data_IF_490295028665
#
_entry.id   IF_490295028665
#
_cell.length_a   1.000
_cell.length_b   1.000
_cell.length_c   1.000
_cell.angle_alpha   90.00
_cell.angle_beta   90.00
_cell.angle_gamma   90.00
#
_symmetry.space_group_name_H-M   'P 1'
#
loop_
_entity.id
_entity.type
_entity.pdbx_description
1 polymer ?
#
# COMPACT_ATOMS: atom_id res chain seq x y z
N UNK A 1 -38.71 62.38 -1.45
CA UNK A 1 -37.88 63.55 -1.58
C UNK A 1 -36.91 63.97 -0.17
N UNK A 2 -36.18 64.14 -0.40
CA UNK A 2 -35.23 64.80 1.10
C UNK A 2 -34.62 63.76 2.11
N UNK A 3 -33.28 63.48 1.75
CA UNK A 3 -31.72 62.97 2.30
C UNK A 3 -31.64 64.05 3.28
N UNK A 4 -31.22 63.33 4.50
CA UNK A 4 -30.53 64.07 5.24
C UNK A 4 -30.19 63.17 7.05
N UNK A 5 -29.34 62.71 7.42
CA UNK A 5 -28.53 62.84 8.19
C UNK A 5 -26.94 61.58 8.59
N UNK A 6 -25.91 62.68 7.72
CA UNK A 6 -24.39 62.04 8.10
C UNK A 6 -24.48 62.28 9.60
N UNK A 7 -23.78 61.13 9.80
CA UNK A 7 -23.63 60.40 11.51
C UNK A 7 -22.17 59.69 11.52
N UNK A 8 -21.24 60.24 12.01
CA UNK A 8 -19.54 59.86 12.15
C UNK A 8 -19.81 58.77 12.49
N UNK A 9 -19.25 57.09 12.16
CA UNK A 9 -18.30 56.03 12.49
C UNK A 9 -17.37 56.11 12.94
N UNK A 10 -15.97 55.90 13.59
CA UNK A 10 -14.85 55.65 13.76
C UNK A 10 -14.72 54.42 13.73
N UNK A 11 -14.06 54.01 12.74
CA UNK A 11 -13.86 53.33 11.83
C UNK A 11 -12.46 52.52 12.61
N UNK A 12 -12.82 51.33 13.90
CA UNK A 12 -11.85 50.40 14.41
C UNK A 12 -11.27 49.78 13.62
N UNK A 13 -9.92 49.78 13.22
CA UNK A 13 -8.88 48.86 12.40
C UNK A 13 -9.43 47.86 12.85
N UNK A 14 -10.22 46.84 12.24
CA UNK A 14 -10.27 45.53 12.43
C UNK A 14 -9.36 45.14 12.02
N UNK A 15 -8.03 44.66 12.11
CA UNK A 15 -7.24 43.65 11.50
C UNK A 15 -7.21 41.81 11.48
N UNK A 16 -7.58 41.19 10.04
CA UNK A 16 -7.82 40.23 9.98
C UNK A 16 -6.81 39.53 10.75
N UNK A 17 -7.34 38.55 11.91
CA UNK A 17 -6.22 37.36 12.36
C UNK A 17 -6.85 36.65 11.51
N UNK A 18 -5.32 36.44 10.57
CA UNK A 18 -5.23 35.41 9.47
C UNK A 18 -5.44 33.66 10.17
N UNK A 19 -6.62 32.97 10.41
CA UNK A 19 -6.78 31.93 10.54
C UNK A 19 -5.84 30.68 9.39
N UNK A 20 -4.45 30.53 10.01
CA UNK A 20 -3.62 29.72 9.38
C UNK A 20 -4.22 28.42 9.77
N UNK A 21 -5.17 27.92 9.00
CA UNK A 21 -4.99 26.46 9.04
C UNK A 21 -4.15 25.34 8.90
N UNK A 22 -3.91 25.49 10.04
CA UNK A 22 -2.63 24.62 9.93
C UNK A 22 -3.32 22.73 9.12
N UNK A 23 -3.39 22.80 8.25
CA UNK A 23 -3.13 21.47 7.44
C UNK A 23 -1.94 21.08 8.32
N UNK A 24 -2.27 19.88 9.19
CA UNK A 24 -1.28 18.84 9.63
C UNK A 24 -1.98 18.26 8.88
N UNK A 25 -0.84 18.13 7.93
CA UNK A 25 -0.67 16.65 7.17
C UNK A 25 0.47 15.65 8.06
N UNK A 26 -0.42 14.40 8.71
CA UNK A 26 -0.18 13.65 9.25
C UNK A 26 1.02 12.68 8.21
N UNK A 27 2.25 13.37 8.71
CA UNK A 27 3.08 12.19 8.41
C UNK A 27 3.02 11.24 9.41
N UNK A 28 1.76 10.29 9.10
CA UNK A 28 2.10 8.99 10.10
C UNK A 28 3.70 8.21 9.58
N UNK A 29 4.84 7.99 10.30
CA UNK A 29 5.45 6.84 10.66
C UNK A 29 4.35 6.18 11.00
N UNK A 30 3.92 5.12 9.84
CA UNK A 30 3.45 4.14 10.72
C UNK A 30 4.78 2.87 11.17
N UNK A 31 4.79 2.89 12.25
CA UNK A 31 5.30 1.88 12.45
C UNK A 31 5.26 0.30 12.43
N UNK A 32 6.26 -0.12 11.33
CA UNK A 32 5.61 -1.46 10.55
C UNK A 32 5.27 -2.20 11.94
N UNK A 33 3.81 -3.24 11.42
CA UNK A 33 3.50 -3.73 12.21
C UNK A 33 4.47 -4.85 13.29
N UNK A 34 4.04 -5.74 13.88
CA UNK A 34 4.77 -6.39 14.52
C UNK A 34 4.14 -7.66 14.20
N UNK A 35 3.73 -8.09 13.71
CA UNK A 35 2.94 -9.17 13.24
C UNK A 35 3.83 -9.97 11.96
N UNK A 36 3.42 -11.62 11.62
CA UNK A 36 4.03 -12.39 10.75
C UNK A 36 4.09 -12.10 9.07
N UNK A 37 3.02 -11.40 8.85
CA UNK A 37 3.03 -10.62 7.33
C UNK A 37 4.58 -9.49 7.22
N UNK A 38 4.66 -9.10 8.20
CA UNK A 38 5.48 -8.00 7.96
C UNK A 38 6.95 -8.51 7.91
N UNK A 39 7.24 -9.71 9.23
CA UNK A 39 8.18 -10.60 9.26
C UNK A 39 8.95 -10.80 7.87
N UNK A 40 7.52 -11.76 7.27
CA UNK A 40 8.09 -12.57 6.06
C UNK A 40 8.43 -11.51 4.82
N UNK A 41 7.45 -10.15 4.80
CA UNK A 41 8.12 -9.36 3.93
C UNK A 41 9.59 -8.78 3.78
N UNK A 42 9.45 -8.91 5.02
CA UNK A 42 11.24 -8.14 5.98
C UNK A 42 11.82 -9.24 5.33
N UNK A 43 11.90 -10.34 5.50
CA UNK A 43 12.72 -11.62 5.35
C UNK A 43 12.90 -11.96 3.88
N UNK A 44 11.62 -11.47 3.08
CA UNK A 44 11.86 -11.94 1.53
C UNK A 44 12.72 -10.92 1.07
N UNK A 45 12.22 -9.71 1.24
CA UNK A 45 13.32 -8.24 0.30
C UNK A 45 14.93 -8.72 1.30
N UNK A 46 14.95 -9.32 2.24
CA UNK A 46 16.06 -9.58 2.79
C UNK A 46 16.51 -10.65 1.63
N UNK A 47 16.05 -11.70 1.06
CA UNK A 47 16.38 -12.72 0.20
C UNK A 47 16.79 -12.52 -1.42
N UNK A 48 15.92 -11.59 -1.50
CA UNK A 48 15.35 -11.21 -2.78
C UNK A 48 15.63 -9.76 -2.69
N UNK A 49 16.99 -9.23 -3.27
CA UNK A 49 17.31 -7.64 -3.62
C UNK A 49 17.26 -7.62 -4.40
N UNK A 50 16.34 -7.82 -5.55
CA UNK A 50 15.94 -7.34 -6.96
C UNK A 50 14.79 -6.93 -6.70
N UNK A 51 13.93 -6.90 -5.83
CA UNK A 51 12.42 -6.71 -5.49
C UNK A 51 12.53 -5.41 -5.12
N UNK A 52 11.92 -4.48 -5.53
CA UNK A 52 12.19 -3.00 -4.50
C UNK A 52 10.93 -2.61 -3.52
N UNK A 53 9.64 -3.23 -4.11
CA UNK A 53 8.61 -2.96 -2.74
C UNK A 53 8.00 -4.13 -3.29
N UNK A 54 7.70 -4.60 -2.19
CA UNK A 54 6.45 -5.44 -1.82
C UNK A 54 5.57 -5.00 -0.72
N UNK A 55 3.70 -4.93 -0.95
CA UNK A 55 2.98 -4.84 -0.18
C UNK A 55 1.87 -6.04 -0.03
N UNK A 56 1.12 -6.43 0.82
CA UNK A 56 0.38 -7.52 1.27
C UNK A 56 -0.92 -6.81 0.89
N UNK A 57 -2.35 -7.04 0.77
CA UNK A 57 -2.94 -7.07 0.38
C UNK A 57 -4.07 -8.23 0.64
N UNK A 58 -4.53 -8.10 2.10
CA UNK A 58 -5.41 -9.12 2.69
C UNK A 58 -6.67 -8.65 3.66
N UNK A 59 -7.66 -9.53 3.89
CA UNK A 59 -8.70 -9.49 4.28
C UNK A 59 -8.67 -9.74 5.92
N UNK A 60 -8.00 -8.05 6.72
CA UNK A 60 -8.14 -8.79 8.52
C UNK A 60 -9.23 -9.12 8.75
N UNK A 61 -8.83 -10.20 10.07
CA UNK A 61 -9.56 -11.12 11.05
C UNK A 61 -11.05 -9.49 11.36
N UNK A 62 -12.08 -9.98 11.49
CA UNK A 62 -13.66 -8.96 11.50
C UNK A 62 -13.39 -8.06 10.83
N UNK A 63 -13.06 -7.83 9.61
CA UNK A 63 -12.92 -7.19 8.71
C UNK A 63 -13.59 -7.29 7.20
N UNK A 64 -13.95 -6.49 6.66
CA UNK A 64 -14.46 -6.93 4.76
C UNK A 64 -13.81 -6.55 3.58
N UNK A 65 -12.82 -5.37 4.17
CA UNK A 65 -12.00 -4.65 3.00
C UNK A 65 -10.70 -5.61 3.35
N UNK A 66 -9.96 -5.92 1.89
CA UNK A 66 -8.58 -6.18 1.62
C UNK A 66 -7.78 -4.83 1.80
N UNK A 67 -6.69 -4.62 3.17
CA UNK A 67 -5.82 -3.63 3.09
C UNK A 67 -4.93 -4.15 2.78
N UNK A 68 -3.64 -2.93 2.77
CA UNK A 68 -2.38 -3.66 3.14
C UNK A 68 -1.81 -3.52 4.57
N UNK A 69 -1.65 -4.84 4.70
CA UNK A 69 -1.14 -5.68 6.31
C UNK A 69 0.09 -5.48 6.65
N UNK A 70 1.19 -5.63 5.57
CA UNK A 70 2.30 -5.84 5.29
C UNK A 70 2.88 -5.09 4.11
N UNK A 71 4.50 -4.13 4.18
CA UNK A 71 4.99 -3.25 3.08
C UNK A 71 6.15 -2.80 3.86
N UNK A 72 6.69 -2.74 2.76
CA UNK A 72 8.63 -1.98 2.73
C UNK A 72 8.55 -0.41 2.87
N UNK A 73 7.11 -0.02 2.12
CA UNK A 73 6.54 1.58 1.85
C UNK A 73 5.29 1.76 2.40
N UNK A 74 5.21 1.19 3.71
CA UNK A 74 4.24 1.51 4.73
C UNK A 74 2.85 1.51 4.17
N UNK A 75 1.78 2.67 3.92
CA UNK A 75 0.51 2.42 3.99
C UNK A 75 -0.47 1.36 4.12
N UNK A 76 0.13 0.78 5.77
CA UNK A 76 -0.43 -0.24 6.48
C UNK A 76 -1.98 0.35 6.62
N UNK A 77 -3.05 -0.16 6.40
CA UNK A 77 -4.49 -0.10 6.58
C UNK A 77 -5.24 0.53 4.72
N UNK A 78 -4.31 1.03 3.92
CA UNK A 78 -4.80 1.35 2.94
C UNK A 78 -5.77 0.16 2.20
N UNK A 79 -6.93 0.23 1.90
CA UNK A 79 -8.16 -0.48 0.99
C UNK A 79 -6.89 -0.65 -0.32
N UNK A 80 -6.77 -1.89 -0.51
CA UNK A 80 -6.96 -2.41 -1.84
C UNK A 80 -7.42 -1.42 -2.77
N UNK A 81 -6.71 -1.53 -3.95
CA UNK A 81 -7.49 -0.36 -5.54
C UNK A 81 -8.09 -1.54 -6.30
N UNK A 82 -8.41 -1.34 -7.40
CA UNK A 82 -9.05 -1.76 -8.74
C UNK A 82 -8.14 -3.28 -9.17
N UNK A 83 -6.71 -2.69 -8.77
CA UNK A 83 -6.00 -3.39 -9.87
C UNK A 83 -5.74 -4.73 -8.55
N UNK A 84 -5.62 -4.88 -7.42
CA UNK A 84 -5.54 -5.16 -6.32
C UNK A 84 -6.82 -6.13 -6.52
N UNK A 85 -7.63 -5.83 -6.34
CA UNK A 85 -9.08 -6.53 -6.17
C UNK A 85 -9.06 -7.34 -7.54
N UNK A 86 -8.85 -6.93 -8.49
CA UNK A 86 -9.03 -7.96 -9.87
C UNK A 86 -8.22 -9.20 -9.41
N UNK A 87 -6.85 -9.00 -8.63
CA UNK A 87 -6.29 -9.78 -8.72
C UNK A 87 -6.79 -11.24 -8.25
N UNK A 88 -7.33 -10.40 -6.38
CA UNK A 88 -8.02 -11.19 -5.65
C UNK A 88 -9.54 -11.56 -6.09
N UNK A 89 -10.15 -11.55 -7.11
CA UNK A 89 -11.56 -11.91 -7.06
C UNK A 89 -10.89 -12.68 -8.57
N UNK A 90 -10.33 -12.40 -9.25
CA UNK A 90 -10.00 -13.82 -10.36
C UNK A 90 -8.80 -14.43 -10.34
N UNK A 91 -8.22 -14.33 -9.47
CA UNK A 91 -6.40 -14.86 -9.51
C UNK A 91 -5.79 -15.16 -10.78
N UNK A 92 -5.87 -14.16 -11.04
CA UNK A 92 -4.87 -13.75 -12.61
C UNK A 92 -3.98 -12.58 -12.35
N UNK A 93 -2.64 -12.26 -12.13
CA UNK A 93 -1.76 -11.76 -12.31
C UNK A 93 -2.01 -9.86 -13.18
N UNK A 94 -2.20 -8.95 -12.74
CA UNK A 94 -1.84 -7.54 -13.23
C UNK A 94 -0.45 -6.75 -13.59
N UNK A 95 0.03 -7.33 -14.74
CA UNK A 95 1.21 -6.84 -14.90
C UNK A 95 1.41 -5.30 -15.79
N UNK A 96 2.08 -4.38 -14.92
CA UNK A 96 2.16 -3.38 -15.71
C UNK A 96 3.71 -2.05 -15.15
N UNK A 97 4.20 -1.80 -16.35
CA UNK A 97 4.88 -0.93 -16.04
C UNK A 97 4.49 1.03 -15.55
N UNK A 98 5.17 1.42 -14.09
CA UNK A 98 4.23 2.49 -13.88
C UNK A 98 4.76 3.67 -14.87
N UNK A 99 3.80 4.73 -14.36
CA UNK A 99 4.04 6.06 -15.65
C UNK A 99 5.26 6.35 -16.25
N UNK A 100 6.05 6.48 -15.16
CA UNK A 100 7.47 6.85 -15.26
C UNK A 100 8.41 5.95 -15.62
N UNK A 101 7.94 4.86 -16.27
CA UNK A 101 8.52 4.00 -17.11
C UNK A 101 9.83 3.53 -16.38
N UNK A 102 9.93 3.09 -15.04
CA UNK A 102 11.22 2.95 -14.06
C UNK A 102 10.78 1.53 -13.52
N UNK A 103 9.65 1.70 -12.98
CA UNK A 103 9.42 0.11 -12.41
C UNK A 103 8.42 -0.79 -12.84
N UNK A 104 8.86 -2.31 -12.68
CA UNK A 104 7.75 -3.33 -13.36
C UNK A 104 6.96 -3.97 -12.12
N UNK A 105 5.45 -3.28 -12.30
CA UNK A 105 4.54 -3.83 -11.07
C UNK A 105 4.28 -5.07 -11.48
N UNK A 106 4.26 -6.29 -10.35
CA UNK A 106 3.54 -7.67 -10.94
C UNK A 106 3.08 -7.52 -9.47
N UNK A 107 1.24 -7.53 -9.64
CA UNK A 107 0.36 -7.64 -8.74
C UNK A 107 -0.43 -9.38 -8.79
N UNK A 108 0.15 -10.16 -7.62
CA UNK A 108 -0.02 -11.66 -7.73
C UNK A 108 -1.05 -12.18 -6.84
N UNK A 109 -1.86 -12.88 -7.13
CA UNK A 109 -2.36 -13.99 -5.77
C UNK A 109 -1.75 -14.17 -4.77
N UNK A 110 -1.71 -13.71 -3.73
CA UNK A 110 -0.98 -13.91 -2.30
C UNK A 110 -1.14 -15.78 -2.36
N UNK A 111 -1.04 -16.54 -1.92
CA UNK A 111 -1.13 -18.11 -1.86
C UNK A 111 -0.64 -18.41 -0.23
N UNK A 112 -1.48 -19.31 0.50
CA UNK A 112 -0.82 -19.86 1.50
C UNK A 112 -0.15 -21.46 0.58
N UNK A 113 0.13 -21.86 1.93
CA UNK A 113 0.88 -23.36 1.22
C UNK A 113 -0.02 -24.46 0.98
N UNK A 114 -0.42 -24.47 0.98
CA UNK A 114 -1.99 -25.23 0.24
C UNK A 114 -2.10 -24.44 -0.83
N UNK A 115 -2.08 -23.44 -1.41
CA UNK A 115 -2.31 -23.04 -2.85
C UNK A 115 -3.43 -22.24 -2.55
N UNK A 116 -4.04 -22.04 -1.96
CA UNK A 116 -5.13 -21.41 -1.34
C UNK A 116 -5.03 -19.79 -1.73
N UNK A 117 -6.10 -19.02 -2.42
CA UNK A 117 -5.63 -17.57 -2.31
C UNK A 117 -6.25 -16.98 -1.55
N UNK A 118 -5.47 -16.40 -0.70
CA UNK A 118 -5.96 -15.51 0.81
C UNK A 118 -5.82 -13.88 0.41
N UNK A 119 -5.52 -13.45 -1.16
CA UNK A 119 -5.26 -11.86 -1.19
C UNK A 119 -4.46 -11.39 -1.81
N UNK A 120 -3.73 -9.91 -2.20
CA UNK A 120 -2.79 -9.96 -3.26
C UNK A 120 -1.60 -9.69 -2.89
N UNK A 121 -0.45 -9.62 -3.56
CA UNK A 121 0.90 -9.38 -3.38
C UNK A 121 0.66 -8.35 -5.12
N UNK A 122 1.41 -7.14 -4.14
CA UNK A 122 2.76 -6.52 -5.04
C UNK A 122 3.77 -6.79 -5.01
N UNK A 123 4.40 -7.18 -6.12
CA UNK A 123 5.99 -6.97 -6.19
C UNK A 123 6.84 -6.42 -7.58
N UNK A 124 7.27 -5.67 -6.75
CA UNK A 124 7.80 -4.48 -7.36
C UNK A 124 9.16 -4.83 -8.39
N UNK A 125 9.74 -4.47 -9.54
CA UNK A 125 11.26 -4.57 -9.83
C UNK A 125 11.61 -2.95 -10.35
N UNK A 126 12.80 -2.94 -10.52
CA UNK A 126 13.45 -1.85 -10.96
C UNK A 126 13.52 -2.02 -12.49
N UNK A 127 12.85 -0.94 -13.79
CA UNK A 127 12.84 -1.62 -14.41
C UNK A 127 13.50 -0.32 -15.93
N UNK A 128 13.73 -0.66 -16.97
CA UNK A 128 14.77 -0.35 -17.55
C UNK A 128 13.63 -0.30 -19.31
N UNK A 129 13.48 0.19 -20.31
CA UNK A 129 13.01 0.12 -21.10
C UNK A 129 13.52 -0.57 -22.19
N UNK A 130 13.26 -2.18 -22.55
CA UNK A 130 14.29 -3.49 -23.05
C UNK A 130 14.09 -4.52 -22.59
N UNK A 131 13.91 -4.40 -21.19
CA UNK A 131 13.92 -5.17 -20.00
C UNK A 131 12.97 -6.15 -20.62
N UNK A 132 13.41 -7.17 -20.42
CA UNK A 132 12.23 -8.76 -20.63
C UNK A 132 11.44 -8.76 -19.36
N UNK A 133 10.17 -8.35 -19.61
CA UNK A 133 8.56 -8.45 -18.61
C UNK A 133 8.74 -9.44 -18.38
N UNK A 134 8.73 -10.18 -19.39
CA UNK A 134 7.72 -11.76 -19.02
C UNK A 134 9.06 -12.76 -17.93
N UNK A 135 10.57 -12.26 -17.69
CA UNK A 135 11.56 -12.82 -16.99
C UNK A 135 11.28 -12.24 -15.80
N UNK A 136 10.88 -11.20 -16.11
CA UNK A 136 10.21 -10.34 -14.12
C UNK A 136 9.22 -10.91 -13.40
N UNK A 137 7.99 -11.25 -14.47
CA UNK A 137 6.99 -12.09 -14.22
C UNK A 137 7.29 -13.25 -13.48
N UNK A 138 7.83 -14.15 -14.19
CA UNK A 138 8.58 -15.48 -13.95
C UNK A 138 9.30 -15.41 -12.22
N UNK A 139 10.27 -14.72 -12.24
CA UNK A 139 10.75 -13.92 -11.24
C UNK A 139 9.82 -13.78 -9.80
N UNK A 140 8.92 -13.13 -9.87
CA UNK A 140 7.44 -12.74 -9.13
C UNK A 140 6.86 -14.03 -8.48
N UNK A 141 6.22 -14.57 -9.82
CA UNK A 141 5.66 -15.95 -9.31
C UNK A 141 6.93 -16.60 -8.63
N UNK A 142 8.12 -17.29 -8.98
CA UNK A 142 8.94 -17.79 -7.66
C UNK A 142 8.97 -17.16 -6.50
N UNK A 143 9.25 -15.80 -6.72
CA UNK A 143 9.08 -15.23 -4.71
C UNK A 143 8.34 -15.41 -4.53
N UNK A 144 6.76 -15.28 -5.40
CA UNK A 144 5.15 -15.71 -4.64
C UNK A 144 5.32 -17.04 -4.52
N UNK A 145 5.80 -18.21 -4.82
CA UNK A 145 5.45 -19.83 -4.87
C UNK A 145 6.71 -19.68 -3.10
N UNK A 146 7.93 -19.09 -3.31
CA UNK A 146 8.89 -19.68 -1.83
C UNK A 146 8.01 -18.58 -0.96
N UNK A 147 7.05 -17.40 -0.71
CA UNK A 147 6.38 -16.91 0.05
C UNK A 147 5.56 -17.86 0.62
N UNK A 148 4.75 -18.63 -0.30
CA UNK A 148 3.53 -19.60 0.23
C UNK A 148 3.89 -20.53 0.68
N UNK A 149 5.09 -21.23 0.65
CA UNK A 149 5.70 -22.42 1.45
C UNK A 149 5.61 -21.62 2.90
N UNK A 150 5.76 -20.53 3.25
CA UNK A 150 6.01 -20.12 4.64
C UNK A 150 4.92 -19.57 5.38
N UNK A 151 3.98 -19.85 4.90
CA UNK A 151 2.22 -18.99 4.80
C UNK A 151 1.05 -20.50 5.04
N UNK A 152 1.48 -20.74 6.32
CA UNK A 152 0.44 -22.11 6.53
C UNK A 152 -0.96 -21.74 6.72
N UNK A 153 -1.54 -20.67 6.95
CA UNK A 153 -2.54 -19.75 7.11
C UNK A 153 -2.78 -18.73 6.80
N UNK A 154 -4.00 -18.37 6.07
CA UNK A 154 -4.29 -16.65 6.35
C UNK A 154 -4.15 -16.22 7.79
N UNK A 155 -4.40 -17.01 9.18
CA UNK A 155 -4.82 -16.38 9.99
C UNK A 155 -2.91 -16.08 10.64
N UNK A 156 -2.15 -17.28 9.95
CA UNK A 156 -0.99 -17.20 10.75
C UNK A 156 -0.41 -15.75 10.37
N UNK A 157 -0.44 -15.13 9.42
CA UNK A 157 -0.11 -13.56 8.85
C UNK A 157 -0.38 -12.38 9.80
N UNK A 158 -1.24 -12.66 10.62
CA UNK A 158 -1.72 -11.37 11.34
C UNK A 158 -1.12 -11.99 12.98
N UNK A 159 -0.78 -13.06 13.23
CA UNK A 159 0.00 -13.42 14.49
C UNK A 159 1.10 -12.54 15.24
N UNK A 160 0.79 -12.07 16.38
CA UNK A 160 2.10 -11.19 16.73
C UNK A 160 3.76 -11.87 16.44
N UNK A 161 4.70 -11.15 15.73
CA UNK A 161 6.21 -11.12 16.22
C UNK A 161 6.79 -10.89 17.44
N UNK A 162 7.37 -11.51 18.21
CA UNK A 162 8.33 -10.72 18.95
C UNK A 162 9.78 -11.06 18.29
N UNK A 163 10.19 -9.41 18.05
CA UNK A 163 11.64 -9.46 17.24
C UNK A 163 12.95 -9.57 18.51
#
# INVERSE_FOLDING_TARGET
>A
MKSARTVLCASLLATPFMLLAQEQAAKSDSQQPNIYAQKLVNDTLAKHKDVVIMAFHVTPPNQSDNVIIASNIGRIGKKADEDDMRVIDTGKSNLEVNKTGNHFEDELPLLDQAGNRIGAVGIVFDYKPGVDKGKLAKQAEKVRDEMAKQIPSKEKLFEETKD
#
